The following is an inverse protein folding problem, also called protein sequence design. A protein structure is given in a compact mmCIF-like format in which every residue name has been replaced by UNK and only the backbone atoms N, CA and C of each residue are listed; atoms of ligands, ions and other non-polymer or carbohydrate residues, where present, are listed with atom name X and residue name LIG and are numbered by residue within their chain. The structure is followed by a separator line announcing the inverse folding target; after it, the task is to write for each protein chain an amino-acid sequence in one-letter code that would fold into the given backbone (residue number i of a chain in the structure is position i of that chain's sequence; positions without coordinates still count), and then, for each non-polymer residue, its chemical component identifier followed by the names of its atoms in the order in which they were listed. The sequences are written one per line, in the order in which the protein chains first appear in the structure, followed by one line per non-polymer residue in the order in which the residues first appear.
data_IF_667975775732
#
_entry.id   IF_667975775732
#
_cell.length_a   1.000
_cell.length_b   1.000
_cell.length_c   1.000
_cell.angle_alpha   90.00
_cell.angle_beta   90.00
_cell.angle_gamma   90.00
#
_symmetry.space_group_name_H-M   'P 1'
#
loop_
_entity.id
_entity.type
_entity.pdbx_description
1 polymer ?
#
# COMPACT_ATOMS: atom_id res chain seq x y z
N UNK A 1 79.49 29.59 8.64
CA UNK A 1 78.05 29.72 8.35
C UNK A 1 77.24 29.10 7.88
N UNK A 2 76.15 28.68 9.13
CA UNK A 2 75.08 28.89 9.27
C UNK A 2 73.98 29.15 8.09
N UNK A 3 72.85 28.30 7.69
CA UNK A 3 72.33 27.40 8.72
C UNK A 3 71.50 26.15 8.26
N UNK A 4 71.27 25.01 9.17
CA UNK A 4 70.36 24.26 8.60
C UNK A 4 69.06 24.47 8.86
N UNK A 5 68.26 24.16 7.77
CA UNK A 5 66.73 23.48 8.19
C UNK A 5 66.44 21.70 7.42
N UNK A 6 66.47 21.16 8.18
CA UNK A 6 66.04 19.88 8.25
C UNK A 6 64.30 20.06 8.56
N UNK A 7 63.44 19.05 7.70
CA UNK A 7 62.16 19.48 8.07
C UNK A 7 62.27 17.82 8.16
N UNK A 8 61.78 17.25 9.01
CA UNK A 8 61.33 16.08 9.54
C UNK A 8 60.06 16.26 10.73
N UNK A 9 58.81 15.43 10.29
CA UNK A 9 57.74 15.41 10.64
C UNK A 9 57.54 14.65 12.30
N UNK A 10 57.28 15.29 13.08
CA UNK A 10 56.59 14.53 14.51
C UNK A 10 54.91 15.19 14.49
N UNK A 11 54.37 13.74 14.79
CA UNK A 11 53.11 13.50 15.23
C UNK A 11 53.24 13.86 16.66
N UNK A 12 52.33 14.76 17.06
CA UNK A 12 52.51 15.09 18.59
C UNK A 12 50.88 14.48 18.99
N UNK A 13 50.65 13.76 19.82
CA UNK A 13 49.80 12.71 20.64
C UNK A 13 49.29 13.85 21.53
N UNK A 14 48.40 14.34 21.91
CA UNK A 14 47.69 15.01 23.57
C UNK A 14 46.89 14.07 23.91
N UNK A 15 46.56 13.36 24.72
CA UNK A 15 46.02 12.60 25.69
C UNK A 15 45.64 13.88 26.58
N UNK A 16 44.64 14.74 26.76
CA UNK A 16 44.20 15.22 28.12
C UNK A 16 42.92 14.21 28.57
N UNK A 17 43.10 13.71 29.55
CA UNK A 17 41.98 13.28 30.63
C UNK A 17 42.04 14.58 31.23
N UNK A 18 40.54 14.77 31.41
CA UNK A 18 39.59 15.54 32.02
C UNK A 18 38.33 15.11 32.60
N UNK A 19 37.79 14.95 33.25
CA UNK A 19 36.97 14.08 34.31
C UNK A 19 35.86 15.00 34.25
N UNK A 20 34.55 14.33 33.95
CA UNK A 20 33.62 14.44 34.28
C UNK A 20 32.85 15.74 34.86
N UNK A 21 31.98 16.38 33.87
CA UNK A 21 30.80 16.61 34.21
C UNK A 21 30.34 17.34 33.15
N UNK A 22 29.16 16.30 32.31
CA UNK A 22 28.81 16.06 30.93
C UNK A 22 27.34 16.88 31.47
N UNK A 23 27.00 18.11 31.59
CA UNK A 23 25.28 18.77 31.82
C UNK A 23 25.38 19.32 29.95
N UNK A 24 25.24 18.16 29.27
CA UNK A 24 25.05 18.73 27.58
C UNK A 24 23.78 18.56 27.55
N UNK A 25 23.08 19.25 26.80
CA UNK A 25 21.51 19.06 26.87
C UNK A 25 20.96 18.02 26.21
N UNK A 26 20.17 17.59 26.58
CA UNK A 26 19.26 16.50 25.83
C UNK A 26 19.30 16.97 24.80
N UNK A 27 19.82 15.86 23.93
CA UNK A 27 19.60 15.61 22.15
C UNK A 27 17.86 15.30 22.65
N UNK A 28 16.55 15.95 21.67
CA UNK A 28 15.82 15.51 21.93
C UNK A 28 16.01 14.07 21.20
N UNK A 29 15.48 12.57 21.34
CA UNK A 29 15.27 11.24 20.95
C UNK A 29 15.06 11.77 19.66
N UNK A 30 15.76 11.55 18.70
CA UNK A 30 15.08 11.20 17.39
C UNK A 30 13.80 10.30 16.91
N UNK A 31 12.71 11.14 17.13
CA UNK A 31 11.22 10.28 16.78
C UNK A 31 11.89 9.37 15.97
N UNK A 32 11.99 7.83 16.20
CA UNK A 32 11.84 7.31 15.54
C UNK A 32 10.51 6.89 14.47
N UNK A 33 10.83 7.45 13.29
CA UNK A 33 9.64 7.44 12.11
C UNK A 33 9.29 5.76 12.46
N UNK A 34 8.40 5.54 12.94
CA UNK A 34 7.43 4.36 12.69
C UNK A 34 6.99 4.14 11.45
N UNK A 35 8.00 3.63 10.46
CA UNK A 35 7.10 3.52 9.18
C UNK A 35 6.17 2.39 9.13
N UNK A 36 5.12 2.49 8.49
CA UNK A 36 3.66 2.29 8.42
C UNK A 36 3.97 0.65 8.09
N UNK A 37 4.14 -0.56 8.59
CA UNK A 37 4.22 -1.87 8.76
C UNK A 37 3.65 -2.36 7.43
N UNK A 38 3.83 -2.38 5.96
CA UNK A 38 3.11 -2.85 5.18
C UNK A 38 3.27 -4.11 5.44
N UNK A 39 1.32 -4.30 5.18
CA UNK A 39 0.83 -5.75 5.26
C UNK A 39 1.55 -6.60 4.12
N UNK A 40 1.60 -7.63 4.36
CA UNK A 40 2.15 -8.50 3.05
C UNK A 40 1.38 -8.53 2.18
N UNK A 41 2.05 -8.91 1.00
CA UNK A 41 1.04 -8.79 -0.25
C UNK A 41 0.45 -10.28 -0.04
N UNK A 42 -1.22 -10.14 -0.59
CA UNK A 42 -1.91 -11.79 -1.32
C UNK A 42 -1.82 -11.74 -2.68
N UNK A 43 -1.39 -13.53 -2.57
CA UNK A 43 -1.54 -14.28 -3.97
C UNK A 43 -2.88 -13.71 -4.68
N UNK A 44 -2.77 -12.91 -5.88
CA UNK A 44 -4.02 -12.58 -6.90
C UNK A 44 -3.84 -13.38 -7.63
N UNK A 45 -4.91 -14.68 -7.97
CA UNK A 45 -4.88 -15.47 -8.73
C UNK A 45 -5.85 -15.26 -10.42
N UNK A 46 -5.26 -16.05 -11.38
CA UNK A 46 -5.92 -15.38 -12.25
C UNK A 46 -7.22 -15.96 -12.71
N UNK A 47 -7.99 -14.86 -12.86
CA UNK A 47 -9.55 -14.75 -12.69
C UNK A 47 -9.98 -15.62 -13.88
N UNK A 48 -11.16 -16.55 -14.26
CA UNK A 48 -12.13 -17.62 -14.79
C UNK A 48 -13.23 -17.52 -14.87
N UNK A 49 -13.88 -16.90 -15.49
CA UNK A 49 -15.43 -16.65 -15.48
C UNK A 49 -16.13 -18.17 -15.64
N UNK A 50 -16.51 -18.63 -14.45
CA UNK A 50 -17.68 -19.78 -14.42
C UNK A 50 -18.40 -19.62 -15.50
N UNK A 51 -18.75 -20.77 -15.61
CA UNK A 51 -19.83 -21.12 -16.81
C UNK A 51 -21.53 -20.48 -16.74
N UNK A 52 -21.53 -20.40 -15.29
CA UNK A 52 -22.61 -19.79 -14.63
C UNK A 52 -22.81 -19.21 -14.25
N UNK A 53 -23.41 -17.81 -13.79
CA UNK A 53 -23.24 -16.82 -13.87
C UNK A 53 -24.17 -16.58 -12.02
N UNK A 54 -24.74 -17.65 -11.40
CA UNK A 54 -25.37 -17.73 -10.23
C UNK A 54 -24.13 -17.62 -9.08
N UNK A 55 -24.51 -17.09 -8.03
CA UNK A 55 -23.84 -16.60 -7.23
C UNK A 55 -23.78 -17.05 -5.68
N UNK A 56 -23.62 -17.37 -4.22
CA UNK A 56 -23.95 -17.47 -2.98
C UNK A 56 -24.39 -16.57 -2.59
N UNK A 57 -25.21 -16.48 -1.48
CA UNK A 57 -25.10 -14.72 -0.50
C UNK A 57 -23.85 -14.45 -0.22
N UNK A 58 -22.91 -15.65 0.04
CA UNK A 58 -21.81 -15.30 0.61
C UNK A 58 -20.54 -14.50 -0.12
N UNK A 59 -20.89 -15.13 -1.24
CA UNK A 59 -20.11 -14.07 -2.67
C UNK A 59 -20.66 -12.68 -2.48
N UNK A 60 -21.81 -12.55 -2.71
CA UNK A 60 -22.53 -11.07 -2.85
C UNK A 60 -21.99 -10.94 -1.58
N UNK A 61 -21.94 -11.08 -0.13
CA UNK A 61 -21.13 -10.04 0.58
C UNK A 61 -19.75 -9.65 0.96
N UNK A 62 -19.24 -10.56 0.30
CA UNK A 62 -18.10 -10.92 -0.01
C UNK A 62 -17.23 -9.44 -1.22
N UNK A 63 -18.30 -9.88 -2.31
CA UNK A 63 -18.53 -8.38 -3.11
C UNK A 63 -18.97 -7.07 -2.70
N UNK A 64 -19.85 -6.59 -1.70
CA UNK A 64 -20.12 -5.19 -1.25
C UNK A 64 -18.77 -5.10 -0.40
N UNK A 65 -18.26 -5.93 0.61
CA UNK A 65 -17.25 -5.70 1.10
C UNK A 65 -16.10 -5.29 0.35
N UNK A 66 -15.64 -5.62 -0.56
CA UNK A 66 -15.25 -4.93 -2.06
C UNK A 66 -15.37 -4.16 -2.22
N UNK A 67 -16.73 -3.74 -2.68
CA UNK A 67 -16.74 -2.62 -3.65
C UNK A 67 -17.16 -1.13 -2.56
N UNK A 68 -17.07 -1.37 -1.29
CA UNK A 68 -16.81 -0.24 0.14
C UNK A 68 -15.53 -0.02 -0.16
N UNK A 69 -14.64 -0.69 0.22
CA UNK A 69 -13.17 -0.97 0.23
C UNK A 69 -12.54 0.13 -1.28
N UNK A 70 -12.94 -0.10 -2.17
CA UNK A 70 -13.12 0.35 -3.52
C UNK A 70 -13.01 1.77 -3.38
N UNK A 71 -14.33 2.63 -3.00
CA UNK A 71 -14.27 3.26 -2.95
C UNK A 71 -13.67 4.10 -2.54
N UNK A 72 -13.19 3.82 -0.62
CA UNK A 72 -12.82 4.33 0.62
C UNK A 72 -10.77 4.53 -0.70
N UNK A 73 -10.63 3.11 -1.43
CA UNK A 73 -9.46 3.36 -1.95
C UNK A 73 -9.46 3.90 -2.91
N UNK A 74 -10.14 4.65 -4.07
CA UNK A 74 -10.24 5.42 -4.88
C UNK A 74 -10.38 6.69 -4.88
N UNK A 75 -10.76 7.02 -3.19
CA UNK A 75 -10.92 8.88 -2.93
C UNK A 75 -9.74 8.91 -1.98
N UNK A 76 -8.63 8.22 -1.44
CA UNK A 76 -7.43 8.21 -1.11
C UNK A 76 -6.16 8.23 -2.31
N UNK A 77 -6.53 7.25 -3.60
CA UNK A 77 -5.72 7.73 -4.71
C UNK A 77 -5.85 9.05 -5.63
N UNK A 78 -7.42 9.50 -5.44
CA UNK A 78 -7.55 10.31 -6.68
C UNK A 78 -6.54 11.76 -6.58
N UNK A 79 -6.17 12.35 -5.26
CA UNK A 79 -5.60 13.23 -5.25
C UNK A 79 -3.96 13.05 -5.49
N UNK A 80 -3.63 11.94 -5.23
CA UNK A 80 -1.97 11.21 -5.73
C UNK A 80 -2.06 11.12 -7.06
N UNK A 81 -2.96 10.40 -8.13
CA UNK A 81 -2.96 10.72 -9.58
C UNK A 81 -3.47 11.80 -10.08
N UNK A 82 -4.31 12.73 -9.28
CA UNK A 82 -4.56 13.81 -10.11
C UNK A 82 -3.28 14.68 -9.95
N UNK A 83 -2.35 14.98 -9.17
CA UNK A 83 -1.41 15.68 -8.51
C UNK A 83 -0.48 15.33 -8.61
N UNK A 84 -0.06 13.89 -9.60
CA UNK A 84 0.93 13.35 -10.29
C UNK A 84 1.90 13.77 -11.60
N UNK A 85 2.96 13.85 -12.22
CA UNK A 85 3.48 14.48 -13.13
C UNK A 85 3.05 13.30 -13.97
N UNK A 86 3.20 14.15 -15.53
CA UNK A 86 2.83 13.22 -16.37
C UNK A 86 3.60 11.81 -16.59
N UNK A 87 5.23 12.12 -16.21
CA UNK A 87 6.02 10.70 -16.15
C UNK A 87 6.06 9.85 -15.02
N UNK A 88 5.51 10.51 -13.94
CA UNK A 88 5.36 9.55 -12.88
C UNK A 88 3.56 8.48 -13.06
N UNK A 89 2.73 9.55 -13.91
CA UNK A 89 1.63 8.99 -13.63
C UNK A 89 1.19 7.61 -13.97
N UNK A 90 1.95 7.18 -15.11
CA UNK A 90 1.72 5.57 -15.58
C UNK A 90 2.02 4.57 -14.13
N UNK A 91 3.11 5.15 -13.66
CA UNK A 91 3.52 4.56 -12.37
C UNK A 91 2.61 4.58 -10.87
N UNK A 92 2.27 5.59 -10.83
CA UNK A 92 0.85 5.40 -9.79
C UNK A 92 -0.58 5.25 -10.10
N UNK A 93 -0.37 5.33 -12.16
CA UNK A 93 -1.71 4.47 -11.73
C UNK A 93 -1.86 2.73 -11.86
N UNK A 94 -0.31 2.25 -12.33
CA UNK A 94 -0.37 0.97 -12.33
C UNK A 94 -0.35 0.47 -10.60
N UNK A 95 0.50 0.85 -9.83
CA UNK A 95 0.66 0.96 -8.77
C UNK A 95 -1.08 1.01 -7.56
N UNK A 96 -1.77 2.15 -8.34
CA UNK A 96 -3.34 1.72 -8.29
C UNK A 96 -4.15 0.79 -8.37
N UNK A 97 -3.96 0.23 -9.58
CA UNK A 97 -4.28 -1.05 -9.98
C UNK A 97 -3.98 -2.38 -9.36
N UNK A 98 -2.72 -2.36 -9.07
CA UNK A 98 -2.16 -3.52 -7.82
C UNK A 98 -2.56 -3.06 -6.49
N UNK A 99 -3.65 -2.12 -6.32
CA UNK A 99 -3.77 -1.56 -4.80
C UNK A 99 -5.09 -2.38 -5.15
N UNK A 100 -6.23 -1.94 -6.49
CA UNK A 100 -7.32 -2.58 -5.99
C UNK A 100 -7.17 -3.99 -6.15
N UNK A 101 -6.04 -4.48 -7.15
CA UNK A 101 -6.37 -6.13 -6.95
C UNK A 101 -6.64 -6.83 -5.56
N UNK A 102 -4.99 -6.28 -4.44
CA UNK A 102 -5.00 -6.33 -3.39
C UNK A 102 -6.23 -6.29 -2.51
N UNK A 103 -6.99 -5.34 -2.55
CA UNK A 103 -8.60 -5.34 -2.14
C UNK A 103 -8.62 -6.28 -2.07
N UNK A 104 -9.76 -6.24 -3.57
CA UNK A 104 -10.32 -7.28 -3.78
C UNK A 104 -9.94 -8.70 -2.90
N UNK A 105 -8.81 -9.51 -3.56
CA UNK A 105 -7.76 -10.49 -2.94
C UNK A 105 -8.06 -10.31 -1.45
N UNK A 106 -7.77 -9.61 -0.40
CA UNK A 106 -8.03 -9.40 0.52
C UNK A 106 -9.29 -9.30 1.27
N UNK A 107 -10.13 -9.34 0.33
CA UNK A 107 -11.99 -8.84 0.60
C UNK A 107 -12.28 -10.42 0.85
N UNK A 108 -11.83 -11.57 -0.06
CA UNK A 108 -12.25 -12.91 -0.67
C UNK A 108 -12.51 -13.10 -2.01
N UNK A 109 -12.23 -12.19 -2.82
CA UNK A 109 -12.40 -12.24 -4.05
C UNK A 109 -10.88 -12.47 -4.65
N UNK A 110 -10.22 -13.44 -4.85
CA UNK A 110 -8.84 -14.26 -5.39
C UNK A 110 -8.81 -14.23 -6.65
N UNK A 111 -9.60 -13.79 -7.52
CA UNK A 111 -9.21 -13.50 -8.72
C UNK A 111 -9.38 -11.66 -9.17
N UNK A 112 -9.19 -11.09 -8.12
CA UNK A 112 -8.83 -9.70 -8.19
C UNK A 112 -10.04 -8.91 -8.29
N UNK A 113 -9.24 -7.89 -9.34
CA UNK A 113 -10.49 -6.43 -9.71
C UNK A 113 -10.90 -7.37 -11.08
N UNK A 114 -10.40 -8.61 -11.83
CA UNK A 114 -11.52 -8.84 -12.88
C UNK A 114 -12.35 -9.61 -12.05
N UNK A 115 -12.45 -10.46 -10.93
CA UNK A 115 -13.78 -11.27 -10.49
C UNK A 115 -14.59 -10.10 -9.78
N UNK A 116 -14.11 -9.45 -9.43
CA UNK A 116 -15.02 -7.97 -9.07
C UNK A 116 -15.79 -7.35 -10.00
N UNK A 117 -15.29 -7.05 -11.02
CA UNK A 117 -15.84 -6.57 -12.88
C UNK A 117 -16.47 -7.47 -13.57
N UNK A 118 -16.78 -8.68 -12.80
CA UNK A 118 -17.18 -10.02 -14.07
C UNK A 118 -18.31 -9.81 -12.47
N UNK A 119 -18.78 -9.90 -11.43
CA UNK A 119 -19.94 -9.73 -10.69
C UNK A 119 -20.28 -8.73 -10.71
N UNK A 120 -20.47 -7.20 -11.19
CA UNK A 120 -20.44 -5.83 -11.58
C UNK A 120 -21.10 -5.81 -12.73
N UNK A 121 -20.63 -7.14 -13.99
CA UNK A 121 -21.05 -6.46 -15.02
C UNK A 121 -21.76 -7.57 -15.41
N UNK A 122 -21.98 -8.64 -15.38
CA UNK A 122 -22.02 -10.43 -15.42
C UNK A 122 -23.22 -10.57 -14.16
N UNK A 123 -22.89 -10.64 -13.35
CA UNK A 123 -24.09 -11.75 -12.33
C UNK A 123 -24.82 -10.49 -11.62
N UNK A 124 -24.21 -9.85 -11.31
CA UNK A 124 -25.14 -8.52 -10.90
C UNK A 124 -27.00 -8.29 -11.78
N UNK A 125 -26.26 -8.98 -12.83
CA UNK A 125 -27.81 -8.42 -13.74
C UNK A 125 -28.46 -9.76 -14.25
N UNK A 126 -28.18 -11.09 -13.38
CA UNK A 126 -28.38 -12.29 -13.13
C UNK A 126 -29.97 -12.23 -12.33
N UNK A 127 -31.16 -12.51 -12.94
CA UNK A 127 -31.76 -12.55 -12.14
C UNK A 127 -32.20 -13.33 -10.99
N UNK A 128 -31.60 -14.61 -10.97
CA UNK A 128 -31.13 -15.45 -9.77
C UNK A 128 -30.87 -15.06 -8.84
N UNK A 129 -29.85 -14.03 -9.60
CA UNK A 129 -29.09 -13.52 -7.80
C UNK A 129 -29.17 -12.64 -6.84
N UNK A 130 -30.55 -12.43 -7.63
CA UNK A 130 -31.65 -10.91 -7.09
C UNK A 130 -31.46 -11.31 -5.25
N UNK A 131 -32.04 -12.01 -4.72
CA UNK A 131 -31.70 -12.85 -3.62
C UNK A 131 -31.11 -12.33 -3.08
N UNK A 132 -29.56 -12.55 -3.36
CA UNK A 132 -28.45 -13.14 -2.70
C UNK A 132 -27.74 -11.63 -2.59
N UNK A 133 -28.10 -11.09 -3.77
CA UNK A 133 -27.38 -9.55 -3.77
C UNK A 133 -28.64 -8.26 -2.69
N UNK A 134 -29.47 -8.55 -2.44
CA UNK A 134 -30.64 -7.83 -1.06
C UNK A 134 -30.48 -8.20 -0.48
N UNK A 135 -29.81 -9.71 0.05
CA UNK A 135 -29.06 -9.79 1.53
C UNK A 135 -27.60 -9.25 1.62
N UNK A 136 -26.79 -8.72 0.56
CA UNK A 136 -25.78 -8.28 0.60
C UNK A 136 -25.99 -6.38 0.57
N UNK A 137 -27.42 -6.31 0.55
CA UNK A 137 -27.53 -4.89 0.78
C UNK A 137 -27.65 -3.92 -0.44
N UNK A 138 -27.93 -4.50 -1.73
CA UNK A 138 -27.95 -3.94 -3.13
C UNK A 138 -29.14 -4.22 -3.48
N UNK A 139 -29.81 -2.88 -4.04
CA UNK A 139 -30.99 -2.58 -4.54
C UNK A 139 -30.98 -3.18 -6.13
N UNK A 140 -31.20 -4.22 -6.39
CA UNK A 140 -31.00 -4.78 -7.96
C UNK A 140 -32.55 -4.67 -8.28
N UNK A 141 -32.66 -3.58 -9.44
CA UNK A 141 -33.85 -2.99 -10.46
C UNK A 141 -33.84 -4.51 -11.33
#
# INVERSE_FOLDING_TARGET
MSKKILAISLLAIVSFFVSCSDKQPEAKAASQVVLPQSQPIVPVLPFTAPAKSVITVEKALIYAKASNGLVELGAKWSERIDNSKDYEKIQVLNAYNVARDQLCARAGLQGGIAEYDWITNVALKNPENKLAFEKAGFKVK
#
